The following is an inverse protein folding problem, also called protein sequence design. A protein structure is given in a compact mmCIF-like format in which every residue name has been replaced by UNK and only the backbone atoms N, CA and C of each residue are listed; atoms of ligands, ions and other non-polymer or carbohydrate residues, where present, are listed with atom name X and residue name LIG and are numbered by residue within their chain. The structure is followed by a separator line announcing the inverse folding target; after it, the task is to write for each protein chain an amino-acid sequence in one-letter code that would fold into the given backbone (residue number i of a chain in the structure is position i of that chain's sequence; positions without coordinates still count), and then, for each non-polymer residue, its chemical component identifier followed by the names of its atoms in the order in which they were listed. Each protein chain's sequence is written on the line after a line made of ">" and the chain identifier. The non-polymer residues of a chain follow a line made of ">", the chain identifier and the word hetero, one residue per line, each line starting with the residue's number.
data_IF_583701512148
#
_entry.id   IF_583701512148
#
_cell.length_a   1.000
_cell.length_b   1.000
_cell.length_c   1.000
_cell.angle_alpha   90.00
_cell.angle_beta   90.00
_cell.angle_gamma   90.00
#
_symmetry.space_group_name_H-M   'P 1'
#
loop_
_entity.id
_entity.type
_entity.pdbx_description
1 polymer ?
#
# COMPACT_ATOMS: atom_id res chain seq x y z
N UNK A 1 12.10 68.12 11.21
CA UNK A 1 12.77 66.85 12.00
C UNK A 1 11.53 65.63 11.68
N UNK A 2 11.54 65.21 10.45
CA UNK A 2 10.79 64.29 9.67
C UNK A 2 11.64 62.37 10.25
N UNK A 3 10.74 61.85 11.29
CA UNK A 3 11.08 60.72 11.84
C UNK A 3 10.05 59.95 10.60
N UNK A 4 11.15 59.25 9.35
CA UNK A 4 10.46 58.05 8.85
C UNK A 4 10.55 56.83 9.11
N UNK A 5 10.00 56.36 9.67
CA UNK A 5 10.06 55.01 10.47
C UNK A 5 8.69 53.67 10.82
N UNK A 6 7.33 54.30 11.04
CA UNK A 6 6.07 53.53 11.32
C UNK A 6 5.69 53.23 10.61
N UNK A 7 5.81 53.03 9.24
CA UNK A 7 4.29 52.75 8.29
C UNK A 7 4.82 51.28 7.76
N UNK A 8 5.75 50.83 7.88
CA UNK A 8 6.21 48.83 7.94
C UNK A 8 5.67 47.98 9.03
N UNK A 9 5.35 48.21 10.18
CA UNK A 9 4.74 47.83 11.05
C UNK A 9 3.41 47.82 10.76
N UNK A 10 2.96 48.57 10.10
CA UNK A 10 1.22 48.87 10.23
C UNK A 10 0.98 47.38 8.85
N UNK A 11 1.78 47.70 7.96
CA UNK A 11 1.38 46.78 7.11
C UNK A 11 1.89 45.15 7.09
N UNK A 12 2.71 44.82 7.72
CA UNK A 12 2.73 43.43 8.09
C UNK A 12 2.30 42.92 8.65
N UNK A 13 0.82 43.17 9.94
CA UNK A 13 -0.34 42.78 10.47
C UNK A 13 -1.27 42.36 9.75
N UNK A 14 -1.69 43.37 8.90
CA UNK A 14 -2.59 42.28 7.48
C UNK A 14 -2.43 40.85 6.90
N UNK A 15 -0.86 41.28 5.87
CA UNK A 15 0.07 39.92 5.24
C UNK A 15 -0.42 38.44 6.40
N UNK A 16 0.09 39.13 7.77
CA UNK A 16 0.06 38.02 8.78
C UNK A 16 -1.28 37.05 9.22
N UNK A 17 -2.20 38.11 8.76
CA UNK A 17 -3.84 38.14 9.37
C UNK A 17 -4.23 37.04 8.43
N UNK A 18 -4.25 37.41 6.89
CA UNK A 18 -4.53 36.96 6.07
C UNK A 18 -4.20 35.93 5.76
N UNK A 19 -2.22 35.54 5.72
CA UNK A 19 -1.64 34.61 5.69
C UNK A 19 -2.26 32.95 6.81
N UNK A 20 -2.71 33.77 7.69
CA UNK A 20 -3.07 32.25 8.74
C UNK A 20 -4.54 32.35 8.29
N UNK A 21 -5.64 33.22 7.97
CA UNK A 21 -6.38 32.78 7.30
C UNK A 21 -6.86 31.33 5.97
N UNK A 22 -5.87 31.64 5.23
CA UNK A 22 -5.45 31.03 4.29
C UNK A 22 -4.87 29.83 4.31
N UNK A 23 -4.15 29.55 5.61
CA UNK A 23 -3.56 28.41 6.11
C UNK A 23 -4.70 27.62 6.88
N UNK A 24 -5.55 28.27 7.54
CA UNK A 24 -6.75 27.71 8.25
C UNK A 24 -7.84 27.05 7.31
N UNK A 25 -7.57 27.80 5.85
CA UNK A 25 -8.82 27.47 5.16
C UNK A 25 -8.67 25.88 3.77
N UNK A 26 -7.46 26.26 3.68
CA UNK A 26 -6.40 24.58 3.46
C UNK A 26 -6.53 23.61 4.14
N UNK A 27 -5.79 23.47 5.88
CA UNK A 27 -6.49 22.78 6.65
C UNK A 27 -7.82 22.27 6.79
N UNK A 28 -8.71 23.22 6.90
CA UNK A 28 -10.05 22.68 6.84
C UNK A 28 -10.43 21.54 5.46
N UNK A 29 -9.91 22.02 4.10
CA UNK A 29 -10.04 21.62 2.77
C UNK A 29 -9.63 20.12 2.77
N UNK A 30 -7.87 20.17 3.52
CA UNK A 30 -7.18 19.07 3.61
C UNK A 30 -7.81 18.30 4.51
N UNK A 31 -8.38 18.08 5.71
CA UNK A 31 -9.47 17.73 6.41
C UNK A 31 -10.29 17.07 5.85
N UNK A 32 -11.46 17.74 5.46
CA UNK A 32 -12.69 17.54 4.70
C UNK A 32 -12.03 16.20 3.63
N UNK A 33 -11.13 16.77 2.82
CA UNK A 33 -10.82 15.73 1.79
C UNK A 33 -10.10 14.63 2.32
N UNK A 34 -9.13 14.78 3.14
CA UNK A 34 -8.59 13.14 4.04
C UNK A 34 -9.85 12.39 4.87
N UNK A 35 -10.57 13.20 5.81
CA UNK A 35 -12.37 12.06 5.96
C UNK A 35 -13.02 11.80 4.79
N UNK A 36 -13.29 12.62 3.58
CA UNK A 36 -13.80 11.76 2.43
C UNK A 36 -13.09 10.21 1.77
N UNK A 37 -12.03 10.83 1.47
CA UNK A 37 -10.88 9.92 1.10
C UNK A 37 -10.95 8.24 2.16
N UNK A 38 -10.48 8.99 3.75
CA UNK A 38 -10.89 8.31 4.53
C UNK A 38 -12.32 7.28 4.39
N UNK A 39 -13.41 7.71 4.43
CA UNK A 39 -14.42 7.31 4.15
C UNK A 39 -14.51 6.03 2.92
N UNK A 40 -14.26 6.73 1.97
CA UNK A 40 -14.10 5.65 0.60
C UNK A 40 -12.97 4.79 0.08
N UNK A 41 -11.47 5.03 1.04
CA UNK A 41 -10.43 4.03 1.28
C UNK A 41 -11.28 2.65 2.26
N UNK A 42 -12.30 3.28 3.41
CA UNK A 42 -13.00 2.23 4.22
C UNK A 42 -13.81 1.28 3.60
N UNK A 43 -14.73 1.75 2.82
CA UNK A 43 -15.51 0.91 1.99
C UNK A 43 -14.82 0.14 0.85
N UNK A 44 -13.73 0.22 0.23
CA UNK A 44 -13.08 -0.35 -0.82
C UNK A 44 -12.09 -0.71 0.26
N UNK A 45 -11.54 -0.89 1.32
CA UNK A 45 -10.82 -1.77 2.13
C UNK A 45 -11.17 -3.25 2.58
N UNK A 46 -12.70 -2.66 2.99
CA UNK A 46 -14.07 -3.54 3.51
C UNK A 46 -13.96 -4.95 2.13
N UNK A 47 -13.95 -4.33 1.11
CA UNK A 47 -14.48 -4.97 -0.44
C UNK A 47 -12.94 -6.33 -1.03
N UNK A 48 -11.61 -5.24 -0.81
CA UNK A 48 -10.56 -5.12 -1.22
C UNK A 48 -10.12 -7.01 0.03
N UNK A 49 -10.47 -6.51 2.16
CA UNK A 49 -10.14 -7.21 2.84
C UNK A 49 -10.82 -8.64 2.56
N UNK A 50 -12.60 -8.71 2.32
CA UNK A 50 -13.40 -9.84 1.62
C UNK A 50 -12.32 -10.36 0.50
N UNK A 51 -12.05 -9.91 -0.44
CA UNK A 51 -11.52 -10.80 -1.59
C UNK A 51 -10.32 -11.69 -0.96
N UNK A 52 -9.08 -10.77 -0.31
CA UNK A 52 -8.22 -10.85 0.38
C UNK A 52 -8.40 -12.85 0.63
N UNK A 53 -9.43 -12.77 1.76
CA UNK A 53 -9.82 -13.53 2.90
C UNK A 53 -10.59 -14.18 2.23
N UNK A 54 -10.87 -14.40 0.71
CA UNK A 54 -11.65 -15.50 -0.06
C UNK A 54 -10.31 -16.35 -0.68
N UNK A 55 -9.42 -15.12 -1.68
CA UNK A 55 -8.09 -16.01 -2.22
C UNK A 55 -7.01 -16.84 -1.03
N UNK A 56 -7.11 -15.74 0.44
CA UNK A 56 -6.17 -17.09 1.21
C UNK A 56 -6.97 -17.98 1.68
N UNK A 57 -8.30 -18.16 1.98
CA UNK A 57 -9.24 -19.33 1.72
C UNK A 57 -9.08 -20.12 0.80
N UNK A 58 -9.03 -19.84 -0.42
CA UNK A 58 -8.95 -20.48 -1.62
C UNK A 58 -7.65 -21.43 -1.71
N UNK A 59 -6.18 -20.47 -1.48
CA UNK A 59 -4.66 -20.94 -1.33
C UNK A 59 -4.96 -21.91 -0.27
N UNK A 60 -5.63 -22.07 1.11
CA UNK A 60 -5.16 -23.07 1.71
C UNK A 60 -6.11 -24.45 1.12
N UNK A 61 -7.11 -23.86 0.42
CA UNK A 61 -7.93 -25.55 0.18
C UNK A 61 -7.22 -25.82 -0.47
N UNK A 62 -6.36 -25.34 -1.74
CA UNK A 62 -5.90 -25.57 -3.16
C UNK A 62 -4.78 -26.40 -2.78
N UNK A 63 -3.86 -25.78 -1.49
CA UNK A 63 -2.50 -26.45 -1.40
C UNK A 63 -3.23 -27.58 0.01
N UNK A 64 -3.74 -27.26 0.65
CA UNK A 64 -4.68 -29.00 1.01
C UNK A 64 -4.76 -30.39 0.11
N UNK A 65 -5.32 -29.60 -0.73
CA UNK A 65 -6.32 -30.74 -2.33
C UNK A 65 -5.25 -31.36 -2.86
N UNK A 66 -3.95 -30.29 -2.89
CA UNK A 66 -2.58 -30.61 -3.88
C UNK A 66 -2.07 -31.86 -2.81
N UNK A 67 -1.88 -31.70 -1.72
CA UNK A 67 -1.20 -32.64 -0.51
C UNK A 67 -1.88 -33.89 -0.81
N UNK A 68 -3.23 -33.72 -0.70
CA UNK A 68 -4.61 -35.07 -0.59
C UNK A 68 -3.98 -35.45 -1.85
N UNK A 69 -4.36 -35.17 -3.01
CA UNK A 69 -4.16 -35.31 -4.29
C UNK A 69 -2.62 -35.86 -4.63
N UNK A 70 -1.03 -35.75 -3.84
CA UNK A 70 -0.29 -36.55 -3.85
C UNK A 70 -0.16 -37.68 -3.03
N UNK A 71 -0.60 -37.33 -1.60
CA UNK A 71 -0.59 -38.80 -0.81
C UNK A 71 -1.42 -39.95 -1.93
N UNK A 72 -2.52 -39.16 -2.21
CA UNK A 72 -3.41 -40.35 -2.82
C UNK A 72 -2.79 -41.17 -4.37
N UNK A 73 -2.07 -40.22 -5.32
CA UNK A 73 -0.66 -40.79 -6.27
C UNK A 73 -0.05 -41.35 -5.62
N UNK A 74 0.40 -41.19 -4.65
CA UNK A 74 2.02 -41.87 -3.70
C UNK A 74 1.15 -43.54 -3.61
N UNK A 75 0.00 -43.60 -2.86
CA UNK A 75 -0.64 -44.36 -2.03
C UNK A 75 -1.12 -45.52 -3.64
N UNK A 76 -1.58 -45.19 -4.78
CA UNK A 76 -1.90 -45.86 -5.96
C UNK A 76 -0.85 -46.22 -6.72
N UNK A 77 0.49 -45.52 -6.38
CA UNK A 77 1.70 -45.93 -7.40
C UNK A 77 2.62 -46.58 -6.34
N UNK A 78 2.37 -46.69 -5.13
CA UNK A 78 3.54 -47.41 -4.01
C UNK A 78 3.64 -48.48 -4.49
N UNK A 79 2.66 -49.79 -4.85
CA UNK A 79 3.45 -51.11 -4.95
C UNK A 79 3.65 -51.04 -6.27
N UNK A 80 3.32 -50.49 -7.04
CA UNK A 80 4.04 -51.27 -8.68
C UNK A 80 5.44 -50.39 -8.78
N UNK A 81 5.25 -48.96 -8.58
CA UNK A 81 6.09 -47.91 -8.95
C UNK A 81 6.81 -46.91 -7.76
N UNK A 82 7.21 -47.50 -6.61
CA UNK A 82 7.76 -46.47 -5.17
C UNK A 82 8.21 -45.55 -5.34
N UNK A 83 9.55 -45.70 -6.38
CA UNK A 83 10.52 -44.11 -6.52
C UNK A 83 9.66 -43.45 -7.65
N UNK A 84 8.94 -43.66 -8.63
CA UNK A 84 7.98 -42.65 -9.60
C UNK A 84 7.15 -42.07 -8.75
N UNK A 85 6.19 -42.72 -7.69
CA UNK A 85 5.51 -41.86 -7.09
C UNK A 85 5.85 -40.85 -6.18
N UNK A 86 7.10 -41.35 -5.80
CA UNK A 86 8.29 -40.08 -4.65
C UNK A 86 8.68 -39.39 -5.15
N UNK A 87 8.75 -39.22 -7.16
CA UNK A 87 9.53 -38.21 -7.81
C UNK A 87 8.59 -37.88 -7.78
N UNK A 88 7.19 -37.65 -8.54
CA UNK A 88 6.25 -37.16 -9.07
C UNK A 88 5.90 -36.62 -7.66
N UNK A 89 5.47 -36.83 -6.63
CA UNK A 89 4.89 -35.97 -5.58
C UNK A 89 5.88 -35.12 -5.32
N UNK A 90 7.57 -34.94 -4.92
CA UNK A 90 7.92 -33.91 -4.50
C UNK A 90 8.69 -33.52 -5.90
N UNK A 91 8.72 -33.73 -7.30
CA UNK A 91 8.53 -32.90 -8.33
C UNK A 91 7.25 -31.46 -8.24
N UNK A 92 5.97 -31.98 -8.07
CA UNK A 92 5.49 -31.47 -7.90
C UNK A 92 4.89 -30.53 -6.86
N UNK A 93 5.47 -30.64 -5.97
CA UNK A 93 5.44 -29.84 -4.03
C UNK A 93 6.83 -28.93 -4.88
N UNK A 94 8.10 -28.90 -5.27
CA UNK A 94 9.05 -28.33 -5.39
C UNK A 94 8.50 -27.33 -6.27
N UNK A 95 8.26 -27.68 -7.86
CA UNK A 95 7.57 -27.08 -9.14
C UNK A 95 6.73 -25.75 -8.00
N UNK A 96 5.89 -26.12 -7.48
CA UNK A 96 4.28 -25.38 -7.27
C UNK A 96 5.19 -24.17 -6.51
N UNK A 97 6.01 -24.82 -5.49
CA UNK A 97 6.68 -23.88 -4.83
C UNK A 97 8.10 -22.86 -5.03
N UNK A 98 8.71 -23.54 -5.71
CA UNK A 98 9.57 -22.74 -7.31
C UNK A 98 8.69 -21.41 -7.72
N UNK A 99 7.34 -22.26 -8.57
CA UNK A 99 5.97 -20.92 -8.89
C UNK A 99 5.94 -20.16 -8.09
N UNK A 100 5.39 -20.09 -6.75
CA UNK A 100 5.05 -19.23 -6.28
C UNK A 100 6.21 -18.41 -5.62
N UNK A 101 7.21 -18.73 -5.71
CA UNK A 101 8.48 -17.91 -4.85
C UNK A 101 8.81 -17.18 -5.78
N UNK A 102 8.66 -17.63 -7.39
CA UNK A 102 9.21 -16.50 -8.05
C UNK A 102 8.09 -15.88 -8.10
N UNK A 103 6.89 -15.77 -8.57
CA UNK A 103 5.71 -15.10 -8.77
C UNK A 103 6.02 -14.02 -7.61
N UNK A 104 6.18 -14.50 -6.74
CA UNK A 104 6.12 -13.31 -5.23
C UNK A 104 7.72 -12.66 -5.35
N UNK A 105 8.37 -12.92 -5.65
CA UNK A 105 9.41 -12.52 -5.68
C UNK A 105 9.35 -10.99 -6.85
N UNK A 106 8.55 -11.20 -8.37
CA UNK A 106 8.52 -10.90 -9.25
C UNK A 106 7.84 -9.82 -8.49
N UNK A 107 5.83 -9.88 -8.02
CA UNK A 107 5.77 -8.87 -7.31
C UNK A 107 6.51 -7.98 -6.46
N UNK A 108 7.14 -8.62 -5.84
CA UNK A 108 7.61 -7.64 -4.15
C UNK A 108 9.07 -6.65 -5.50
N UNK A 109 9.91 -7.33 -6.53
CA UNK A 109 10.11 -6.35 -7.25
C UNK A 109 9.62 -5.18 -7.75
N UNK A 110 8.14 -5.47 -8.26
CA UNK A 110 7.25 -4.49 -9.04
C UNK A 110 6.55 -3.49 -8.03
N UNK A 111 6.74 -3.87 -6.84
CA UNK A 111 5.58 -2.51 -6.17
C UNK A 111 6.58 -1.81 -5.50
N UNK A 112 5.99 -0.19 -6.08
CA UNK A 112 7.27 1.02 -6.20
C UNK A 112 6.50 1.83 -4.78
N UNK A 113 6.45 0.94 -3.78
CA UNK A 113 5.63 1.47 -2.38
C UNK A 113 5.93 2.78 -1.80
N UNK A 114 7.53 3.10 -2.27
CA UNK A 114 7.77 4.06 -1.64
C UNK A 114 8.14 5.47 -2.48
N UNK A 115 8.48 5.41 -3.57
CA UNK A 115 8.47 6.45 -4.40
C UNK A 115 7.60 7.61 -4.53
N UNK A 116 6.02 7.17 -5.05
CA UNK A 116 4.87 7.98 -4.88
C UNK A 116 4.80 8.37 -3.57
N UNK A 117 4.91 8.05 -2.34
CA UNK A 117 4.99 8.40 -0.96
C UNK A 117 5.97 9.42 -0.82
N UNK A 118 7.25 8.96 -1.11
CA UNK A 118 8.33 9.91 -0.84
C UNK A 118 8.45 11.05 -1.68
N UNK A 119 7.59 10.96 -2.88
CA UNK A 119 7.69 12.26 -4.03
C UNK A 119 6.38 12.96 -3.47
N UNK A 120 5.27 12.84 -2.60
CA UNK A 120 4.27 13.51 -1.99
C UNK A 120 5.03 14.23 -0.87
N UNK A 121 5.56 13.14 0.27
CA UNK A 121 6.50 13.79 1.18
C UNK A 121 7.39 14.92 1.30
N UNK A 122 7.91 15.44 0.04
CA UNK A 122 9.00 16.03 -0.62
C UNK A 122 8.59 16.72 -0.86
N UNK A 123 7.61 16.96 -1.58
CA UNK A 123 6.63 18.12 -2.20
C UNK A 123 5.83 19.32 -1.32
N UNK A 124 5.29 18.19 0.39
CA UNK A 124 4.63 18.44 1.50
C UNK A 124 6.13 19.03 1.94
N UNK A 125 7.08 18.88 2.34
CA UNK A 125 8.15 19.65 3.00
C UNK A 125 8.61 20.72 2.20
N UNK A 126 8.61 20.68 0.54
CA UNK A 126 9.00 22.11 0.10
C UNK A 126 7.62 22.97 0.08
N UNK A 127 6.09 22.44 0.28
CA UNK A 127 5.21 23.98 0.81
C UNK A 127 5.35 24.24 2.06
N UNK A 128 5.78 23.25 2.66
CA UNK A 128 5.58 23.92 4.03
C UNK A 128 7.02 24.58 4.37
N UNK A 129 8.37 24.73 3.87
CA UNK A 129 9.12 25.55 3.54
C UNK A 129 8.82 26.74 2.96
N UNK A 130 7.97 26.85 1.84
CA UNK A 130 8.11 28.07 0.91
C UNK A 130 6.24 29.12 1.17
N UNK A 131 6.25 28.51 2.34
CA UNK A 131 4.42 29.51 2.90
C UNK A 131 4.80 30.44 3.65
N UNK A 132 4.62 31.98 3.22
CA UNK A 132 3.02 32.14 3.61
C UNK A 132 3.13 33.36 2.79
N UNK A 133 1.53 33.65 2.21
CA UNK A 133 0.78 34.96 2.09
C UNK A 133 -0.57 34.29 1.41
N UNK A 134 -0.90 34.78 1.91
CA UNK A 134 -2.90 35.85 1.35
C UNK A 134 -3.18 36.09 2.47
#
# INVERSE_FOLDING_TARGET
>A
MAMPGDDAGSRAEPLLAAARGWLRDALELARVRLALLGVEASEHALALGTSLALLLAAAVLLSAALVSLLVLVTVLLWESQRVLALALSCGTLLGAGAAAAWVGLRRLRAVSWFEASRAELARDVERLRGGPRA
#
